data_IF_508715848571
#
_entry.id   IF_508715848571
#
_cell.length_a   1.000
_cell.length_b   1.000
_cell.length_c   1.000
_cell.angle_alpha   90.00
_cell.angle_beta   90.00
_cell.angle_gamma   90.00
#
_symmetry.space_group_name_H-M   'P 1'
#
loop_
_entity.id
_entity.type
_entity.pdbx_description
1 polymer ?
#
# COMPACT_ATOMS: atom_id res chain seq x y z
N UNK A 1 9.63 8.66 -15.46
CA UNK A 1 8.42 9.40 -14.67
C UNK A 1 7.78 8.07 -13.96
N UNK A 2 7.91 7.75 -12.98
CA UNK A 2 6.84 6.87 -12.31
C UNK A 2 5.39 7.03 -12.05
N UNK A 3 4.68 6.42 -13.13
CA UNK A 3 2.93 7.16 -13.16
C UNK A 3 2.53 6.39 -12.03
N UNK A 4 1.87 7.35 -11.15
CA UNK A 4 1.22 6.99 -10.34
C UNK A 4 0.24 5.95 -10.21
N UNK A 5 -0.12 4.96 -9.73
CA UNK A 5 -1.40 3.81 -9.61
C UNK A 5 -2.29 4.28 -9.20
N UNK A 6 -3.30 4.55 -10.01
CA UNK A 6 -5.04 5.16 -9.24
C UNK A 6 -5.58 4.05 -8.22
N UNK A 7 -5.39 3.12 -8.84
CA UNK A 7 -6.41 1.76 -7.99
C UNK A 7 -5.66 1.73 -6.34
N UNK A 8 -4.14 1.59 -6.32
CA UNK A 8 -3.29 1.58 -5.48
C UNK A 8 -3.42 2.56 -4.49
N UNK A 9 -3.53 4.49 -5.26
CA UNK A 9 -3.46 5.23 -4.29
C UNK A 9 -4.78 5.39 -3.46
N UNK A 10 -5.73 4.96 -4.47
CA UNK A 10 -7.32 4.80 -4.08
C UNK A 10 -7.29 3.73 -2.97
N UNK A 11 -7.03 2.64 -2.64
CA UNK A 11 -7.01 1.63 -1.66
C UNK A 11 -6.20 2.05 -0.57
N UNK A 12 -5.07 2.52 -0.65
CA UNK A 12 -4.38 3.23 0.44
C UNK A 12 -4.74 3.99 1.12
N UNK A 13 -5.78 5.31 0.58
CA UNK A 13 -6.10 6.62 0.97
C UNK A 13 -7.29 5.67 1.60
N UNK A 14 -8.03 5.02 1.67
CA UNK A 14 -9.13 4.08 2.01
C UNK A 14 -8.89 4.04 3.26
N UNK A 15 -8.00 2.67 3.39
CA UNK A 15 -7.11 2.54 4.28
C UNK A 15 -6.83 3.26 5.83
N UNK A 16 -5.85 4.64 5.29
CA UNK A 16 -4.96 5.64 5.42
C UNK A 16 -6.16 6.37 6.50
N UNK A 17 -7.70 6.23 6.36
CA UNK A 17 -8.71 6.98 6.45
C UNK A 17 -9.85 5.88 8.70
N UNK A 18 -9.08 4.92 8.29
CA UNK A 18 -9.63 3.98 9.21
C UNK A 18 -8.34 4.46 10.45
N UNK A 19 -7.46 5.10 10.39
CA UNK A 19 -6.51 5.21 11.27
C UNK A 19 -5.64 3.62 11.95
N UNK A 20 -5.97 2.74 11.46
CA UNK A 20 -5.35 1.65 11.51
C UNK A 20 -3.89 1.26 11.07
N UNK A 21 -3.09 1.68 11.71
CA UNK A 21 -1.54 1.25 10.75
C UNK A 21 -1.32 -0.46 10.45
N UNK A 22 -0.93 -0.95 9.74
CA UNK A 22 -0.66 -2.40 9.17
C UNK A 22 0.50 -2.70 9.03
N UNK A 23 1.06 -3.64 9.42
CA UNK A 23 2.14 -4.15 8.80
C UNK A 23 2.22 -5.11 7.15
N UNK A 24 0.87 -5.77 7.54
CA UNK A 24 0.71 -6.05 5.48
C UNK A 24 -0.84 -6.53 5.51
N UNK A 25 -1.54 -6.27 4.62
CA UNK A 25 -2.91 -6.21 3.97
C UNK A 25 -3.20 -7.48 3.54
N UNK A 26 -4.50 -7.94 3.98
CA UNK A 26 -5.29 -9.20 3.54
C UNK A 26 -5.79 -9.33 2.56
N UNK A 27 -6.20 -10.57 2.09
CA UNK A 27 -6.75 -10.81 0.64
C UNK A 27 -8.28 -10.09 0.61
N UNK A 28 -9.15 -10.16 1.83
CA UNK A 28 -10.30 -9.58 2.02
C UNK A 28 -10.09 -7.56 1.81
N UNK A 29 -8.63 -7.33 2.08
CA UNK A 29 -8.86 -6.04 1.74
C UNK A 29 -8.15 -5.75 0.47
N UNK A 30 -7.46 -6.58 -0.69
CA UNK A 30 -7.50 -6.37 -1.92
C UNK A 30 -8.86 -6.40 -2.65
N UNK A 31 -9.41 -7.40 -1.95
CA UNK A 31 -10.74 -7.88 -2.85
C UNK A 31 -11.42 -6.67 -3.57
N UNK A 32 -11.97 -6.75 -4.70
CA UNK A 32 -12.38 -5.66 -5.53
C UNK A 32 -11.89 -4.18 -5.53
N UNK A 33 -10.51 -4.48 -5.70
CA UNK A 33 -9.31 -3.63 -6.44
C UNK A 33 -8.87 -4.21 -7.62
N UNK A 34 -8.87 -3.15 -8.46
CA UNK A 34 -7.99 -3.66 -9.63
C UNK A 34 -6.99 -3.34 -9.64
N UNK A 35 -6.10 -3.68 -8.58
CA UNK A 35 -4.60 -3.96 -8.42
C UNK A 35 -3.90 -5.32 -9.23
N UNK A 36 -2.41 -5.09 -9.97
CA UNK A 36 -1.88 -5.99 -10.38
C UNK A 36 -1.27 -7.29 -9.69
N UNK A 37 -0.72 -8.25 -9.89
CA UNK A 37 -0.60 -9.39 -9.16
C UNK A 37 0.77 -8.49 -8.45
N UNK A 38 1.78 -7.61 -8.95
CA UNK A 38 3.25 -6.99 -8.11
C UNK A 38 2.72 -5.78 -7.10
N UNK A 39 1.46 -5.33 -7.80
CA UNK A 39 0.89 -4.31 -6.15
C UNK A 39 0.57 -5.08 -5.26
N UNK A 40 -0.32 -6.33 -5.24
CA UNK A 40 -0.96 -7.23 -4.27
C UNK A 40 0.28 -8.14 -3.81
N UNK A 41 1.30 -8.20 -4.37
CA UNK A 41 2.81 -8.74 -3.55
C UNK A 41 3.08 -7.72 -2.73
N UNK A 42 2.83 -6.82 -3.00
CA UNK A 42 3.63 -5.63 -2.55
C UNK A 42 3.03 -5.29 -1.08
N UNK A 43 1.79 -5.20 -1.22
CA UNK A 43 0.86 -4.24 -0.44
C UNK A 43 0.89 -5.82 1.12
N UNK A 44 0.26 -7.42 0.11
CA UNK A 44 0.36 -8.26 1.60
C UNK A 44 2.08 -8.41 1.87
N UNK A 45 3.08 -8.13 1.11
CA UNK A 45 4.24 -7.88 1.80
C UNK A 45 4.61 -7.12 2.82
N UNK A 46 3.93 -5.74 2.54
CA UNK A 46 4.52 -4.85 3.47
C UNK A 46 5.48 -4.15 3.19
N UNK A 47 6.08 -4.31 1.47
CA UNK A 47 7.11 -4.16 0.77
C UNK A 47 7.15 -2.67 0.03
N UNK A 48 7.28 -1.43 1.09
CA UNK A 48 7.52 0.11 1.31
C UNK A 48 8.35 0.61 0.36
N UNK A 49 9.32 -0.45 -0.37
CA UNK A 49 9.91 0.46 -1.29
C UNK A 49 9.38 -0.30 -2.79
N UNK A 50 8.80 -1.44 -2.69
CA UNK A 50 8.39 -1.94 -4.31
C UNK A 50 6.86 -0.84 -4.34
N UNK A 51 6.46 -0.31 -3.13
CA UNK A 51 5.28 0.27 -3.40
C UNK A 51 5.71 1.73 -3.79
N UNK A 52 6.33 2.11 -3.94
CA UNK A 52 7.61 3.38 -4.29
C UNK A 52 7.66 2.99 -5.67
N UNK A 53 7.92 2.31 -5.67
CA UNK A 53 8.35 1.58 -7.75
C UNK A 53 7.01 1.47 -8.53
N UNK A 54 5.93 1.42 -7.61
CA UNK A 54 4.94 0.91 -8.13
C UNK A 54 3.98 2.03 -8.15
N UNK A 55 4.42 3.47 -7.80
CA UNK A 55 3.42 4.97 -7.58
C UNK A 55 2.53 5.12 -7.22
N UNK A 56 2.95 4.29 -5.39
CA UNK A 56 1.92 4.62 -4.40
C UNK A 56 2.57 5.94 -4.05
N UNK A 57 1.62 6.98 -2.93
CA UNK A 57 1.96 8.21 -3.11
C UNK A 57 3.09 7.70 -1.67
N UNK A 58 4.16 8.62 -0.88
CA UNK A 58 5.16 8.45 -0.24
C UNK A 58 4.20 8.76 1.17
N UNK A 59 2.96 9.67 1.20
CA UNK A 59 2.26 10.17 2.23
C UNK A 59 1.36 8.99 2.44
N UNK A 60 0.90 8.39 1.61
CA UNK A 60 -0.44 7.29 2.25
C UNK A 60 0.43 5.98 2.38
N UNK A 61 1.62 5.49 2.40
CA UNK A 61 2.43 4.65 2.78
C UNK A 61 2.70 4.54 4.47
N UNK A 62 2.94 5.85 4.58
CA UNK A 62 3.30 6.33 5.88
C UNK A 62 2.05 5.76 6.70
N UNK A 63 1.06 6.32 6.12
CA UNK A 63 -0.46 6.30 6.96
C UNK A 63 -0.87 5.16 7.03
N UNK A 64 -0.40 4.43 6.82
CA UNK A 64 -0.92 2.68 6.13
C UNK A 64 -0.34 1.96 6.78
N UNK A 65 1.53 1.74 6.59
CA UNK A 65 2.58 1.01 6.76
C UNK A 65 2.98 1.03 8.04
N UNK A 66 3.04 0.60 9.11
CA UNK A 66 3.60 0.72 10.59
C UNK A 66 5.15 0.95 9.96
N UNK A 67 6.32 1.59 9.88
CA UNK A 67 7.94 1.64 9.69
C UNK A 67 8.32 0.60 10.66
N UNK A 68 8.41 -0.74 10.87
CA UNK A 68 9.51 -1.41 11.57
C UNK A 68 10.64 -0.64 11.36
N UNK A 69 11.20 0.29 12.17
CA UNK A 69 12.66 0.90 12.82
C UNK A 69 12.70 -0.41 13.08
N UNK A 70 14.10 -1.37 12.46
CA UNK A 70 14.93 -1.84 13.36
C UNK A 70 15.88 -1.55 13.19
N UNK A 71 15.63 -1.29 15.34
CA UNK A 71 16.58 -1.19 16.17
C UNK A 71 17.78 -1.92 15.90
#
# INVERSE_FOLDING_TARGET
>A
MIKASYPLNKLLTAIARQHAMKDALTDEELAGHELSDAERAALKAGDITKLYELGANPYLIRRVFRRRFRI
#
